data_IF_223352233587
#
_entry.id   IF_223352233587
#
_cell.length_a   1.000
_cell.length_b   1.000
_cell.length_c   1.000
_cell.angle_alpha   90.00
_cell.angle_beta   90.00
_cell.angle_gamma   90.00
#
_symmetry.space_group_name_H-M   'P 1'
#
loop_
_entity.id
_entity.type
_entity.pdbx_description
1 polymer ?
#
# COMPACT_ATOMS: atom_id res chain seq x y z
N UNK A 1 -7.14 19.56 -4.80
CA UNK A 1 -6.68 19.85 -3.40
C UNK A 1 -8.07 18.77 -2.35
N UNK A 2 -7.61 17.97 -1.74
CA UNK A 2 -8.17 16.83 -1.06
C UNK A 2 -9.35 18.01 -0.01
N UNK A 3 -10.62 18.02 -0.05
CA UNK A 3 -10.94 19.02 1.15
C UNK A 3 -11.27 18.15 1.85
N UNK A 4 -10.85 16.71 2.75
CA UNK A 4 -11.32 15.91 3.83
C UNK A 4 -9.92 15.02 3.96
N UNK A 5 -9.24 14.95 5.31
CA UNK A 5 -8.69 13.97 5.71
C UNK A 5 -9.09 12.78 5.31
N UNK A 6 -8.12 11.39 5.22
CA UNK A 6 -8.17 10.31 5.55
C UNK A 6 -8.89 9.57 6.64
N UNK A 7 -8.64 10.40 7.68
CA UNK A 7 -9.04 10.16 9.08
C UNK A 7 -11.13 9.98 9.37
N UNK A 8 -11.73 10.38 7.93
CA UNK A 8 -12.86 10.11 8.12
C UNK A 8 -13.53 9.03 7.35
N UNK A 9 -12.81 7.89 6.80
CA UNK A 9 -12.99 6.71 6.15
C UNK A 9 -12.86 5.48 7.27
N UNK A 10 -13.90 4.89 7.48
CA UNK A 10 -13.76 3.35 7.48
C UNK A 10 -13.19 2.32 6.90
N UNK A 11 -12.11 1.49 7.66
CA UNK A 11 -12.02 0.42 6.84
C UNK A 11 -12.22 -0.99 7.81
N UNK A 12 -11.63 -2.57 7.50
CA UNK A 12 -12.27 -3.21 7.93
C UNK A 12 -10.61 -4.23 8.55
N UNK A 13 -10.48 -4.04 9.71
CA UNK A 13 -9.33 -5.03 10.29
C UNK A 13 -9.08 -6.03 9.41
N UNK A 14 -7.87 -7.14 9.81
CA UNK A 14 -7.87 -8.38 8.86
C UNK A 14 -9.06 -9.27 9.66
N UNK A 15 -9.36 -8.62 10.98
CA UNK A 15 -10.23 -9.69 12.07
C UNK A 15 -11.87 -9.44 11.32
N UNK A 16 -11.81 -8.44 10.37
CA UNK A 16 -13.05 -8.10 9.97
C UNK A 16 -14.06 -6.93 10.46
N UNK A 17 -13.35 -6.55 11.90
CA UNK A 17 -14.16 -5.44 12.56
C UNK A 17 -13.96 -4.32 11.49
N UNK A 18 -15.08 -3.09 11.95
CA UNK A 18 -14.80 -1.93 11.52
C UNK A 18 -13.97 -1.34 12.35
N UNK A 19 -12.99 -0.19 11.37
CA UNK A 19 -11.96 0.42 12.14
C UNK A 19 -12.03 1.65 11.70
N UNK A 20 -11.92 2.79 12.05
CA UNK A 20 -11.94 4.24 11.77
C UNK A 20 -10.65 4.46 11.64
N UNK A 21 -10.06 5.33 10.51
CA UNK A 21 -8.63 5.20 10.71
C UNK A 21 -8.28 6.92 11.28
N UNK A 22 -9.23 7.41 11.97
CA UNK A 22 -9.11 8.90 13.10
C UNK A 22 -8.27 7.48 14.51
N UNK A 23 -8.36 6.09 14.53
CA UNK A 23 -7.34 5.77 15.25
C UNK A 23 -5.95 6.39 15.24
N UNK A 24 -5.34 6.39 13.81
CA UNK A 24 -4.72 6.61 13.53
C UNK A 24 -4.04 8.33 13.31
N UNK A 25 -4.90 9.17 13.90
CA UNK A 25 -4.29 10.45 13.57
C UNK A 25 -3.50 10.95 14.40
N UNK A 26 -2.76 11.71 14.03
CA UNK A 26 -0.95 12.32 14.79
C UNK A 26 -0.09 11.24 14.21
N UNK A 27 -0.62 10.17 13.78
CA UNK A 27 0.56 9.37 12.76
C UNK A 27 1.11 9.69 12.01
N UNK A 28 2.27 9.67 11.21
CA UNK A 28 2.93 9.14 10.11
C UNK A 28 2.15 7.90 9.84
N UNK A 29 1.85 7.74 8.22
CA UNK A 29 0.88 6.86 7.67
C UNK A 29 1.92 5.85 6.36
N UNK A 30 2.33 4.83 6.45
CA UNK A 30 2.14 4.06 5.28
C UNK A 30 1.31 3.34 4.68
N UNK A 31 0.55 3.77 3.76
CA UNK A 31 -0.02 2.98 2.86
C UNK A 31 0.02 1.79 1.92
N UNK A 32 -0.51 0.53 1.75
CA UNK A 32 0.53 -0.32 1.24
C UNK A 32 -0.91 -1.59 0.62
N UNK A 33 -0.71 -1.63 -0.57
CA UNK A 33 -2.02 -2.84 -1.06
C UNK A 33 -0.56 -3.58 -1.58
N UNK A 34 -0.82 -4.76 -0.84
CA UNK A 34 -0.01 -6.05 -0.65
C UNK A 34 -0.79 -7.13 -1.39
N UNK A 35 0.09 -8.80 -1.28
CA UNK A 35 0.16 -9.65 -1.91
C UNK A 35 0.72 -10.75 -1.82
N UNK A 36 0.13 -12.14 -1.93
CA UNK A 36 1.21 -13.11 -1.45
C UNK A 36 1.94 -13.88 -2.32
N UNK A 37 0.91 -13.62 -3.17
CA UNK A 37 1.92 -14.46 -4.85
C UNK A 37 2.23 -13.41 -5.87
N UNK A 38 2.82 -12.47 -5.23
CA UNK A 38 3.99 -11.64 -5.57
C UNK A 38 5.46 -11.76 -5.97
N UNK A 39 5.92 -11.27 -6.99
CA UNK A 39 7.17 -11.02 -7.38
C UNK A 39 8.04 -9.90 -6.14
N UNK A 40 6.95 -8.96 -5.83
CA UNK A 40 7.14 -7.81 -4.48
C UNK A 40 6.89 -8.39 -3.23
N UNK A 41 6.18 -9.91 -3.33
CA UNK A 41 6.18 -10.10 -1.80
C UNK A 41 7.25 -10.24 -0.70
N UNK A 42 8.52 -10.25 -1.27
CA UNK A 42 9.55 -10.20 -0.12
C UNK A 42 9.86 -8.87 0.34
N UNK A 43 9.18 -7.88 -0.31
CA UNK A 43 9.07 -6.57 0.37
C UNK A 43 8.40 -6.58 1.89
N UNK A 44 7.99 -7.69 2.46
CA UNK A 44 7.19 -7.50 3.71
C UNK A 44 8.49 -7.65 5.11
N UNK A 45 9.45 -8.16 4.52
CA UNK A 45 10.68 -8.14 5.16
C UNK A 45 10.79 -6.65 5.19
N UNK A 46 11.01 -5.95 4.71
CA UNK A 46 11.77 -4.71 4.30
C UNK A 46 10.68 -3.47 5.14
N UNK A 47 8.99 -3.66 4.70
CA UNK A 47 7.99 -3.23 5.57
C UNK A 47 8.30 -3.35 7.30
N UNK A 48 8.41 -4.81 7.57
CA UNK A 48 8.71 -4.98 9.07
C UNK A 48 9.51 -4.28 9.79
N UNK A 49 10.91 -4.08 9.17
CA UNK A 49 11.99 -3.56 9.68
C UNK A 49 11.86 -2.11 10.03
N UNK A 50 11.61 -1.79 8.51
CA UNK A 50 10.95 -0.28 8.65
C UNK A 50 10.10 0.24 9.67
N UNK A 51 8.87 -0.71 9.92
CA UNK A 51 8.01 -0.31 11.13
C UNK A 51 8.75 -0.15 12.56
N UNK A 52 9.63 -1.39 12.41
CA UNK A 52 10.21 -1.59 14.16
C UNK A 52 10.90 -0.41 13.96
N UNK A 53 11.83 -0.03 13.29
CA UNK A 53 12.55 1.42 13.31
C UNK A 53 11.52 2.59 14.17
N UNK A 54 10.86 2.77 13.46
CA UNK A 54 9.75 3.88 13.01
C UNK A 54 8.57 4.02 14.36
N UNK A 55 7.86 2.73 14.74
CA UNK A 55 6.93 2.49 15.45
C UNK A 55 7.10 3.70 16.29
N UNK A 56 7.98 3.64 17.27
CA UNK A 56 8.04 4.21 18.43
C UNK A 56 8.47 6.10 18.65
N UNK A 57 8.57 6.23 17.10
CA UNK A 57 8.36 7.54 16.54
C UNK A 57 7.21 7.77 16.16
N UNK A 58 6.02 7.55 15.99
CA UNK A 58 4.48 8.01 15.60
C UNK A 58 4.24 7.08 14.17
N UNK A 59 4.95 6.22 13.96
CA UNK A 59 5.22 6.00 12.17
C UNK A 59 3.74 4.44 13.06
N UNK A 60 2.94 4.65 11.53
CA UNK A 60 2.24 3.19 11.42
C UNK A 60 2.56 2.48 9.97
N UNK A 61 2.11 1.63 9.34
CA UNK A 61 1.90 0.64 7.89
C UNK A 61 0.52 0.20 8.31
N UNK A 62 -0.37 0.54 7.29
CA UNK A 62 -1.18 0.19 6.87
C UNK A 62 -1.49 -0.92 5.84
N UNK A 63 -1.37 -2.26 5.96
CA UNK A 63 -1.32 -3.43 4.58
C UNK A 63 -2.80 -3.48 4.09
N UNK A 64 -2.97 -3.60 2.78
CA UNK A 64 -4.45 -3.59 2.79
C UNK A 64 -3.95 -5.01 1.30
N UNK A 65 -4.34 -6.11 1.47
CA UNK A 65 -4.45 -7.05 0.75
C UNK A 65 -5.19 -7.11 -0.72
N UNK A 66 -4.52 -6.91 -1.78
CA UNK A 66 -5.85 -6.96 -3.22
C UNK A 66 -5.25 -7.67 -4.17
N UNK A 67 -6.38 -8.95 -4.63
CA UNK A 67 -6.46 -9.43 -5.42
C UNK A 67 -6.91 -8.83 -7.29
N UNK A 68 -6.73 -7.25 -7.29
CA UNK A 68 -6.68 -6.76 -8.69
C UNK A 68 -5.74 -6.62 -9.67
N UNK A 69 -4.59 -7.19 -9.20
CA UNK A 69 -3.40 -7.41 -9.94
C UNK A 69 -2.77 -8.84 -10.08
N UNK A 70 -3.13 -9.64 -11.60
CA UNK A 70 -2.69 -10.76 -11.91
C UNK A 70 -2.68 -11.80 -10.74
N UNK A 71 -4.50 -11.55 -10.09
CA UNK A 71 -4.79 -12.29 -9.39
C UNK A 71 -3.84 -12.84 -7.94
N UNK A 72 -3.10 -12.60 -7.81
CA UNK A 72 -2.18 -12.80 -6.42
C UNK A 72 -2.19 -12.88 -5.38
N UNK A 73 -3.52 -12.49 -5.00
CA UNK A 73 -4.39 -12.63 -3.82
C UNK A 73 -5.50 -13.75 -3.64
N UNK A 74 -4.85 -14.62 -3.91
CA UNK A 74 -7.00 -15.48 -3.93
C UNK A 74 -7.16 -16.16 -2.43
N UNK A 75 -6.38 -16.26 -1.66
CA UNK A 75 -6.64 -16.53 -0.24
C UNK A 75 -7.78 -15.78 0.30
N UNK A 76 -8.20 -15.67 1.53
CA UNK A 76 -9.10 -15.12 2.38
C UNK A 76 -8.26 -14.81 3.84
N UNK A 77 -9.03 -13.57 3.76
CA UNK A 77 -8.60 -12.58 5.12
C UNK A 77 -7.97 -13.49 6.44
N UNK A 78 -8.63 -14.67 6.91
CA UNK A 78 -7.76 -15.32 7.81
C UNK A 78 -6.42 -16.29 7.36
N UNK A 79 -6.28 -17.11 6.02
CA UNK A 79 -5.21 -17.63 5.78
C UNK A 79 -4.08 -16.51 5.19
N UNK A 80 -4.19 -14.62 4.68
CA UNK A 80 -3.64 -14.08 4.34
C UNK A 80 -2.68 -13.58 6.04
N UNK A 81 -3.47 -13.04 7.03
CA UNK A 81 -2.87 -13.11 8.21
C UNK A 81 -1.35 -14.33 8.41
N UNK A 82 -2.02 -15.47 8.20
CA UNK A 82 -1.36 -16.55 8.85
C UNK A 82 -0.13 -16.69 7.97
N UNK A 83 -0.31 -16.47 6.60
CA UNK A 83 1.12 -16.40 5.89
C UNK A 83 1.87 -15.02 6.38
N UNK A 84 1.47 -14.48 6.47
CA UNK A 84 2.17 -12.87 6.61
C UNK A 84 2.82 -13.01 7.68
N UNK A 85 2.06 -13.02 8.79
CA UNK A 85 2.89 -13.46 10.60
C UNK A 85 3.86 -14.90 10.23
N UNK A 86 3.42 -15.45 9.93
CA UNK A 86 4.55 -17.27 9.82
C UNK A 86 5.64 -16.62 9.20
N UNK A 87 5.20 -16.46 7.90
CA UNK A 87 6.49 -16.43 6.96
C UNK A 87 7.47 -14.72 7.12
N UNK A 88 7.08 -13.73 7.69
CA UNK A 88 7.42 -12.55 7.11
C UNK A 88 7.65 -12.07 8.84
N UNK A 89 7.34 -12.27 10.14
CA UNK A 89 7.40 -11.93 11.70
C UNK A 89 6.33 -10.84 11.48
N UNK A 90 5.07 -10.67 11.02
CA UNK A 90 4.22 -9.23 10.62
C UNK A 90 3.91 -8.61 11.78
N UNK A 91 3.92 -7.34 12.35
CA UNK A 91 3.54 -7.07 13.47
C UNK A 91 2.69 -5.76 13.27
N UNK A 92 2.98 -5.35 11.96
CA UNK A 92 2.30 -3.52 11.62
C UNK A 92 0.70 -4.32 11.40
N UNK A 93 -0.39 -3.02 11.02
CA UNK A 93 -1.39 -2.99 11.11
C UNK A 93 -1.63 -3.83 9.35
N UNK A 94 -2.64 -4.74 8.99
CA UNK A 94 -3.25 -5.58 8.35
C UNK A 94 -4.63 -5.35 8.54
N UNK A 95 -4.77 -5.22 6.97
CA UNK A 95 -6.68 -5.03 7.04
C UNK A 95 -7.01 -6.05 6.35
N UNK A 96 -8.61 -6.18 6.10
CA UNK A 96 -8.77 -7.09 5.24
C UNK A 96 -9.09 -6.40 4.05
N UNK A 97 -8.72 -7.97 2.74
CA UNK A 97 -8.78 -7.57 1.44
C UNK A 97 -9.82 -6.55 0.80
N UNK A 98 -9.29 -5.61 -0.06
CA UNK A 98 -9.89 -4.96 -0.59
C UNK A 98 -9.81 -4.60 -2.00
N UNK A 99 -10.70 -4.15 -2.87
CA UNK A 99 -10.61 -3.69 -4.25
C UNK A 99 -10.14 -2.27 -4.39
N UNK A 100 -8.85 -2.23 -4.94
CA UNK A 100 -7.87 -1.19 -5.38
C UNK A 100 -8.40 -0.76 -6.79
N UNK A 101 -8.78 -1.12 -7.24
CA UNK A 101 -9.67 -0.69 -8.96
C UNK A 101 -10.91 -1.10 -9.08
N UNK A 102 -11.61 -0.30 -10.36
CA UNK A 102 -12.75 -0.67 -10.96
C UNK A 102 -14.06 -0.31 -9.73
N UNK A 103 -15.39 -0.25 -10.13
CA UNK A 103 -16.27 -0.02 -9.85
C UNK A 103 -16.49 -0.28 -8.47
N UNK A 104 -16.09 -0.90 -8.06
CA UNK A 104 -16.33 -1.25 -6.31
C UNK A 104 -14.98 -1.28 -5.35
N UNK A 105 -14.25 -0.33 -6.26
CA UNK A 105 -13.06 0.34 -5.22
C UNK A 105 -13.13 0.94 -3.96
N UNK A 106 -12.35 0.50 -3.37
CA UNK A 106 -12.61 1.10 -1.71
C UNK A 106 -12.48 2.35 -1.64
N UNK A 107 -13.25 2.97 -0.74
CA UNK A 107 -13.13 4.67 -0.66
C UNK A 107 -11.87 5.30 -0.07
N UNK A 108 -10.74 4.57 0.56
CA UNK A 108 -9.60 4.56 1.15
C UNK A 108 -9.01 4.61 -0.59
N UNK A 109 -9.00 3.57 -1.74
CA UNK A 109 -8.24 4.05 -2.33
C UNK A 109 -8.57 5.26 -3.49
N UNK A 110 -9.72 4.87 -3.65
CA UNK A 110 -10.34 6.40 -3.81
C UNK A 110 -9.27 7.69 -4.07
N UNK A 111 -9.66 7.77 -2.19
CA UNK A 111 -9.17 9.33 -1.67
C UNK A 111 -7.62 8.98 -1.95
N UNK A 112 -7.00 8.19 -1.94
CA UNK A 112 -5.73 8.21 -2.38
C UNK A 112 -5.64 8.14 -4.10
N UNK A 113 -6.00 7.86 -4.72
CA UNK A 113 -5.86 8.08 -6.26
C UNK A 113 -6.07 9.42 -6.25
N UNK A 114 -7.25 10.25 -5.94
CA UNK A 114 -7.68 11.58 -6.10
C UNK A 114 -6.83 12.69 -5.62
N UNK A 115 -6.11 12.46 -4.58
CA UNK A 115 -4.56 13.11 -4.71
C UNK A 115 -3.82 13.73 -5.79
N UNK A 116 -4.23 13.02 -7.01
CA UNK A 116 -3.31 13.30 -7.95
C UNK A 116 -1.57 13.20 -7.72
N UNK A 117 -1.24 12.54 -7.03
CA UNK A 117 0.52 12.85 -6.36
C UNK A 117 1.02 11.62 -8.10
N UNK A 118 2.26 12.17 -8.56
CA UNK A 118 2.71 11.79 -8.97
C UNK A 118 3.97 10.29 -8.50
N UNK A 119 3.63 9.28 -8.70
CA UNK A 119 4.36 8.39 -8.44
C UNK A 119 5.81 8.42 -8.41
N UNK A 120 6.65 8.30 -7.40
CA UNK A 120 8.21 8.33 -7.37
C UNK A 120 8.71 7.05 -8.01
N UNK A 121 9.21 6.84 -9.48
CA UNK A 121 9.29 5.44 -9.88
C UNK A 121 10.83 5.25 -10.20
N UNK A 122 11.41 3.96 -9.56
CA UNK A 122 12.58 3.43 -10.55
C UNK A 122 12.69 3.21 -11.91
N UNK A 123 13.47 4.03 -12.48
CA UNK A 123 14.30 4.24 -13.75
C UNK A 123 14.92 3.21 -14.25
N UNK A 124 15.06 2.06 -15.18
CA UNK A 124 15.71 1.15 -16.08
C UNK A 124 14.98 0.30 -16.21
N UNK A 125 16.07 -0.77 -17.59
CA UNK A 125 15.62 -1.18 -18.47
C UNK A 125 14.60 -2.56 -17.83
N UNK A 126 15.08 -2.88 -16.48
CA UNK A 126 14.70 -3.98 -15.96
C UNK A 126 13.12 -4.01 -15.22
N UNK A 127 12.66 -2.53 -14.57
CA UNK A 127 11.65 -2.04 -14.43
C UNK A 127 10.29 -1.76 -15.47
N UNK A 128 10.92 -1.12 -17.24
CA UNK A 128 9.83 -1.59 -18.63
C UNK A 128 10.14 -2.78 -18.78
N UNK A 129 10.87 -4.08 -18.53
CA UNK A 129 10.10 -5.60 -19.00
C UNK A 129 9.33 -5.72 -17.68
N UNK A 130 9.77 -5.10 -16.16
CA UNK A 130 8.89 -5.99 -15.93
C UNK A 130 7.14 -5.09 -15.39
N UNK A 131 7.31 -3.70 -15.88
CA UNK A 131 6.25 -3.13 -16.12
C UNK A 131 5.11 -3.89 -17.59
N UNK A 132 5.64 -4.36 -18.49
CA UNK A 132 5.46 -4.88 -19.96
C UNK A 132 4.81 -6.31 -19.11
N UNK A 133 5.63 -7.22 -18.75
CA UNK A 133 5.37 -7.93 -18.62
C UNK A 133 3.96 -8.23 -17.21
N UNK A 134 3.34 -7.03 -16.62
CA UNK A 134 2.63 -6.99 -15.68
C UNK A 134 1.26 -6.59 -16.85
N UNK A 135 2.07 -5.70 -17.70
CA UNK A 135 0.68 -5.69 -18.50
C UNK A 135 0.38 -7.01 -19.43
N UNK A 136 0.88 -7.76 -19.80
CA UNK A 136 0.45 -9.15 -20.48
C UNK A 136 0.15 -9.76 -19.65
N UNK A 137 0.35 -9.80 -17.96
CA UNK A 137 -0.49 -10.76 -17.40
C UNK A 137 -1.91 -10.06 -17.20
N UNK A 138 -2.07 -8.87 -16.90
CA UNK A 138 -3.73 -8.01 -16.78
C UNK A 138 -4.72 -8.51 -18.02
N UNK A 139 -3.64 -8.41 -18.87
CA UNK A 139 -4.42 -8.42 -20.16
C UNK A 139 -4.76 -10.30 -20.68
N UNK A 140 -4.05 -10.98 -19.86
CA UNK A 140 -4.71 -12.43 -20.11
C UNK A 140 -5.30 -12.97 -19.07
N UNK A 141 -5.42 -12.20 -17.52
CA UNK A 141 -5.98 -12.65 -16.54
C UNK A 141 -7.63 -12.19 -16.76
N UNK A 142 -7.97 -11.11 -17.70
CA UNK A 142 -8.93 -10.12 -17.91
C UNK A 142 -9.39 -9.29 -17.03
N UNK A 143 -8.05 -9.14 -16.03
CA UNK A 143 -8.13 -8.02 -14.98
C UNK A 143 -8.03 -6.25 -15.40
N UNK A 144 -8.86 -5.59 -14.46
CA UNK A 144 -8.71 -3.78 -15.06
C UNK A 144 -7.56 -3.55 -15.16
N UNK A 145 -7.45 -2.83 -16.22
CA UNK A 145 -6.41 -1.95 -16.42
C UNK A 145 -6.39 -0.77 -15.68
N UNK A 146 -5.58 -0.33 -15.08
CA UNK A 146 -5.30 0.80 -14.69
C UNK A 146 -5.37 2.05 -15.56
N UNK A 147 -5.60 2.83 -15.44
CA UNK A 147 -5.51 4.07 -16.00
C UNK A 147 -3.99 5.14 -15.53
N UNK A 148 -3.71 5.53 -16.34
CA UNK A 148 -2.34 6.59 -16.29
C UNK A 148 -2.29 6.94 -14.09
N UNK A 149 -3.56 7.48 -13.45
CA UNK A 149 -3.22 7.83 -12.45
C UNK A 149 -3.69 7.32 -10.99
N UNK A 150 -4.17 5.85 -11.67
CA UNK A 150 -4.57 4.87 -10.89
C UNK A 150 -3.37 3.78 -10.11
N UNK A 151 -3.05 2.64 -9.26
CA UNK A 151 -2.27 1.91 -8.36
C UNK A 151 -2.12 1.15 -9.70
N UNK A 152 -0.89 1.63 -10.13
CA UNK A 152 -0.67 -0.06 -11.13
C UNK A 152 -0.22 -1.76 -11.19
N UNK A 153 0.08 -1.96 -10.03
CA UNK A 153 0.34 -2.84 -9.28
C UNK A 153 0.70 -3.17 -7.82
N UNK A 154 0.63 -4.43 -7.19
CA UNK A 154 0.63 -4.82 -6.21
C UNK A 154 2.30 -3.84 -5.11
N UNK A 155 1.70 -3.90 -4.27
CA UNK A 155 3.14 -2.94 -3.09
C UNK A 155 3.34 -1.17 -3.84
N UNK A 156 2.63 -1.09 -4.09
CA UNK A 156 2.56 0.28 -4.49
C UNK A 156 1.90 1.10 -3.35
N UNK A 157 2.91 2.18 -2.58
CA UNK A 157 3.15 2.49 -1.23
C UNK A 157 2.36 4.67 -1.45
N UNK A 158 1.91 4.92 -0.72
CA UNK A 158 1.01 6.02 -0.17
C UNK A 158 1.71 6.54 1.08
N UNK A 159 2.68 7.52 1.37
CA UNK A 159 3.01 8.25 2.63
C UNK A 159 1.97 9.48 2.94
N UNK A 160 1.50 9.20 4.07
CA UNK A 160 0.72 10.15 4.62
C UNK A 160 1.25 10.92 5.77
N UNK A 161 0.88 12.40 5.98
CA UNK A 161 0.97 13.59 6.92
C UNK A 161 -0.06 12.50 8.33
N UNK A 162 0.72 13.32 9.10
CA UNK A 162 -0.03 13.46 10.74
C UNK A 162 -1.29 13.94 10.84
N UNK A 163 -1.84 14.49 9.53
CA UNK A 163 -2.91 15.44 9.60
C UNK A 163 -3.99 14.18 8.63
N UNK A 164 -3.57 13.02 7.82
CA UNK A 164 -4.22 12.35 7.36
C UNK A 164 -4.25 12.45 5.53
N UNK A 165 -3.23 13.79 5.34
CA UNK A 165 -3.29 13.87 3.83
C UNK A 165 -2.12 13.26 3.14
N UNK A 166 -2.20 12.88 1.67
CA UNK A 166 -1.41 11.82 1.05
C UNK A 166 0.07 13.26 0.50
N UNK A 167 1.41 12.81 1.16
CA UNK A 167 2.59 13.75 0.86
C UNK A 167 3.49 13.39 -0.19
N UNK A 168 3.27 11.60 -0.35
CA UNK A 168 4.42 11.23 -1.20
C UNK A 168 3.59 9.70 -1.81
N UNK A 169 3.96 9.23 -3.10
CA UNK A 169 3.46 8.73 -3.76
C UNK A 169 4.51 7.90 -3.85
N UNK A 170 4.31 6.46 -4.10
CA UNK A 170 5.97 5.35 -4.40
C UNK A 170 5.65 4.30 -5.48
N UNK A 171 6.04 3.92 -6.39
CA UNK A 171 5.95 2.42 -7.26
C UNK A 171 6.23 1.66 -6.64
N UNK A 172 5.68 0.91 -7.17
CA UNK A 172 6.03 -1.32 -6.27
C UNK A 172 7.15 -1.24 -5.99
N UNK A 173 8.22 -0.78 -7.08
CA UNK A 173 9.76 -1.32 -7.46
C UNK A 173 10.48 -0.35 -6.38
N UNK A 174 9.74 0.78 -5.78
CA UNK A 174 10.65 1.50 -5.09
C UNK A 174 10.64 0.41 -3.26
N UNK A 175 11.35 0.08 -2.65
CA UNK A 175 12.03 -0.55 -1.84
C UNK A 175 11.47 0.23 -0.52
N UNK A 176 10.70 -0.32 0.60
CA UNK A 176 10.68 0.52 1.99
C UNK A 176 11.62 0.86 1.94
N UNK A 177 13.04 0.34 2.47
CA UNK A 177 14.01 0.80 2.64
C UNK A 177 14.77 1.78 1.93
N UNK A 178 14.33 2.04 0.72
CA UNK A 178 14.67 3.10 -0.29
C UNK A 178 15.20 4.58 0.44
N UNK A 179 15.93 5.37 0.25
CA UNK A 179 16.63 6.45 0.87
C UNK A 179 15.74 7.69 0.74
N UNK A 180 15.36 7.38 -0.64
CA UNK A 180 14.23 8.24 -1.03
C UNK A 180 12.58 8.04 -0.37
N UNK A 181 12.39 6.96 0.02
CA UNK A 181 11.37 6.66 1.17
C UNK A 181 11.23 7.16 2.28
N UNK A 182 12.63 6.72 3.01
CA UNK A 182 13.35 7.06 4.44
C UNK A 182 12.88 8.66 4.35
N UNK A 183 13.97 9.26 3.99
CA UNK A 183 14.59 10.79 3.77
C UNK A 183 12.73 11.63 3.74
N UNK A 184 11.89 10.66 3.17
CA UNK A 184 10.50 11.61 3.10
C UNK A 184 9.69 11.08 4.63
N UNK A 185 10.01 10.20 5.06
CA UNK A 185 9.39 9.23 6.23
C UNK A 185 10.04 10.49 7.14
N UNK A 186 11.19 10.89 7.21
CA UNK A 186 11.94 11.11 8.44
C UNK A 186 11.72 12.69 8.65
N UNK A 187 11.54 13.25 7.66
CA UNK A 187 10.86 14.68 7.27
C UNK A 187 9.51 15.01 7.61
N UNK A 188 8.51 13.72 7.29
CA UNK A 188 7.15 14.10 7.95
C UNK A 188 6.88 13.65 9.53
N UNK A 189 8.10 12.46 10.08
CA UNK A 189 8.27 12.66 11.51
C UNK A 189 8.45 13.75 12.68
N UNK A 190 9.26 14.65 11.56
CA UNK A 190 9.99 15.72 12.45
C UNK A 190 9.12 16.61 12.46
N UNK A 191 8.08 16.85 11.72
CA UNK A 191 6.47 17.71 11.98
C UNK A 191 5.96 17.78 13.05
#
# INVERSE_FOLDING_TARGET
>A
MLKKSLHKINVKAISGEEQALSHFEGKVLLIVNVASQCGFTPQYLALQKLYEKYRDQGFCILAFPSNDFGRQEPAEDKEIEKFCVKNFGISFNLFSKVRVLGPKQSPLYRYLQESNLVAIKKTGIKTMIMQFLAGILIKIRGDVAPKPNEVRWNFHKFLIDKKGFPVARYSSEIEPDSPLLIKRLEAELEK
#
